data_IF_042283849753
#
_entry.id   IF_042283849753
#
_cell.length_a   1.000
_cell.length_b   1.000
_cell.length_c   1.000
_cell.angle_alpha   90.00
_cell.angle_beta   90.00
_cell.angle_gamma   90.00
#
_symmetry.space_group_name_H-M   'P 1'
#
loop_
_entity.id
_entity.type
_entity.pdbx_description
1 polymer ?
#
# COMPACT_ATOMS: atom_id res chain seq x y z
N UNK A 1 25.87 12.26 1.53
CA UNK A 1 24.40 12.25 2.27
C UNK A 1 23.14 11.08 1.92
N UNK A 2 23.24 10.68 3.10
CA UNK A 2 22.19 9.08 3.19
C UNK A 2 21.16 9.50 2.14
N UNK A 3 20.63 8.85 1.29
CA UNK A 3 19.54 8.90 0.28
C UNK A 3 18.27 8.11 0.80
N UNK A 4 17.25 9.38 1.18
CA UNK A 4 16.00 9.11 1.20
C UNK A 4 15.63 8.18 0.52
N UNK A 5 14.65 7.00 1.77
CA UNK A 5 14.32 6.00 1.34
C UNK A 5 12.90 5.89 0.15
N UNK A 6 12.20 7.12 -0.04
CA UNK A 6 11.35 7.84 -1.21
C UNK A 6 11.75 7.33 -2.33
N UNK A 7 13.64 7.82 -2.57
CA UNK A 7 14.35 7.83 -3.76
C UNK A 7 14.33 6.72 -4.23
N UNK A 8 14.20 5.61 -3.45
CA UNK A 8 14.52 4.18 -3.88
C UNK A 8 13.13 3.39 -4.67
N UNK A 9 12.03 4.32 -4.05
CA UNK A 9 10.39 3.85 -4.86
C UNK A 9 10.73 4.70 -6.33
N UNK A 10 10.98 5.77 -6.45
CA UNK A 10 11.17 6.87 -7.46
C UNK A 10 11.93 6.06 -8.42
N UNK A 11 13.35 5.46 -8.01
CA UNK A 11 14.21 5.05 -8.50
C UNK A 11 13.87 3.74 -9.39
N UNK A 12 12.37 3.35 -9.05
CA UNK A 12 11.90 1.81 -9.33
C UNK A 12 13.02 0.28 -8.54
N UNK A 13 13.52 0.72 -7.65
CA UNK A 13 14.84 0.00 -7.05
C UNK A 13 13.50 -0.78 -6.11
N UNK A 14 13.63 -2.61 -6.69
CA UNK A 14 13.21 -3.66 -5.60
C UNK A 14 14.17 -4.03 -5.03
N UNK A 15 15.03 -3.30 -4.41
CA UNK A 15 16.10 -3.84 -2.95
C UNK A 15 16.63 -2.72 -2.26
N UNK A 16 15.59 -1.98 -1.51
CA UNK A 16 15.85 -0.84 -0.89
C UNK A 16 16.96 -1.25 0.33
N UNK A 17 17.48 -0.30 1.48
CA UNK A 17 17.94 -0.62 2.31
C UNK A 17 16.89 -0.63 3.47
N UNK A 18 17.18 -0.78 4.85
CA UNK A 18 16.44 -1.12 5.54
C UNK A 18 16.05 0.47 5.76
N UNK A 19 14.63 0.60 5.58
CA UNK A 19 13.57 1.52 6.39
C UNK A 19 12.43 1.81 5.58
N UNK A 20 11.43 2.69 5.60
CA UNK A 20 10.45 3.13 5.52
C UNK A 20 9.80 4.63 4.81
N UNK A 21 8.34 4.50 3.97
CA UNK A 21 8.00 6.12 3.81
C UNK A 21 6.41 5.59 4.30
N UNK A 22 5.97 6.92 4.61
CA UNK A 22 4.78 6.48 5.13
C UNK A 22 4.01 8.15 4.64
N UNK A 23 2.36 7.79 4.64
CA UNK A 23 1.42 8.76 4.17
C UNK A 23 0.45 8.50 4.89
N UNK A 24 0.32 9.50 5.11
CA UNK A 24 -1.18 9.87 6.22
C UNK A 24 -1.93 10.61 5.49
N UNK A 25 -3.81 10.07 5.24
CA UNK A 25 -4.75 10.86 4.92
C UNK A 25 -5.53 10.59 5.63
N UNK A 26 -6.71 11.43 5.21
CA UNK A 26 -7.85 11.58 5.88
C UNK A 26 -9.31 11.65 5.23
N UNK A 27 -9.55 11.65 4.02
CA UNK A 27 -10.36 11.18 2.94
C UNK A 27 -9.65 9.96 2.04
N UNK A 28 -10.86 9.30 1.58
CA UNK A 28 -11.12 8.43 0.40
C UNK A 28 -12.03 8.33 -0.38
N UNK A 29 -11.92 8.36 -1.51
CA UNK A 29 -13.09 7.90 -2.66
C UNK A 29 -12.88 6.35 -2.79
N UNK A 30 -14.03 5.42 -2.91
CA UNK A 30 -14.06 4.13 -3.48
C UNK A 30 -14.71 4.33 -5.21
N UNK A 31 -14.02 3.68 -5.88
CA UNK A 31 -14.51 3.11 -7.03
C UNK A 31 -14.56 1.77 -7.15
N UNK A 32 -16.13 1.22 -7.64
CA UNK A 32 -16.13 0.10 -8.05
C UNK A 32 -16.58 -0.11 -9.76
N UNK A 33 -15.95 -0.84 -10.50
CA UNK A 33 -16.49 -0.85 -11.82
C UNK A 33 -15.90 0.59 -12.56
N UNK A 34 -14.83 1.25 -12.19
CA UNK A 34 -14.68 2.89 -12.36
C UNK A 34 -15.56 3.48 -11.97
N UNK A 35 -16.48 3.39 -11.48
CA UNK A 35 -17.73 4.31 -10.94
C UNK A 35 -17.52 4.99 -9.50
N UNK A 36 -17.73 6.23 -8.90
CA UNK A 36 -17.57 6.16 -7.73
C UNK A 36 -18.55 5.72 -6.78
N UNK A 37 -18.55 5.42 -6.15
CA UNK A 37 -19.86 4.30 -5.36
C UNK A 37 -19.62 5.28 -3.77
N UNK A 38 -19.07 5.57 -2.85
CA UNK A 38 -18.94 6.46 -1.84
C UNK A 38 -18.84 8.07 -1.93
N UNK A 39 -18.36 8.39 -2.88
CA UNK A 39 -18.00 9.86 -2.26
C UNK A 39 -17.16 9.92 -1.32
N UNK A 40 -16.52 11.10 -1.35
CA UNK A 40 -15.70 11.47 -0.13
C UNK A 40 -16.34 11.25 0.96
N UNK A 41 -15.09 10.28 1.52
CA UNK A 41 -14.95 9.88 2.79
C UNK A 41 -13.99 10.83 4.23
N UNK A 42 -14.74 12.14 4.26
CA UNK A 42 -13.62 13.06 4.85
C UNK A 42 -13.93 12.26 6.77
N UNK A 43 -12.71 12.82 7.29
CA UNK A 43 -12.42 12.39 9.00
C UNK A 43 -11.96 11.27 8.79
N UNK A 44 -12.01 10.27 8.03
CA UNK A 44 -11.24 8.72 7.89
C UNK A 44 -9.99 8.45 7.70
N UNK A 45 -9.35 8.76 9.04
CA UNK A 45 -7.99 9.02 9.37
C UNK A 45 -7.03 7.73 8.55
N UNK A 46 -6.35 6.72 7.86
CA UNK A 46 -5.53 6.21 7.56
C UNK A 46 -3.63 6.18 7.50
N UNK A 47 -2.95 5.37 7.99
CA UNK A 47 -1.61 5.49 7.46
C UNK A 47 -1.48 4.27 6.59
N UNK A 48 -0.73 5.09 5.38
CA UNK A 48 0.07 3.44 4.40
C UNK A 48 1.57 3.58 5.37
N UNK A 49 2.05 2.81 5.58
CA UNK A 49 3.62 2.17 5.69
C UNK A 49 3.69 1.48 4.43
N UNK A 50 5.40 2.13 3.83
CA UNK A 50 5.94 1.17 2.39
C UNK A 50 7.15 1.11 3.02
N UNK A 51 7.28 -0.28 3.43
CA UNK A 51 8.63 -0.45 3.81
C UNK A 51 8.99 -1.60 3.34
N UNK A 52 10.82 -1.75 3.45
CA UNK A 52 11.36 -2.65 3.17
C UNK A 52 10.65 -4.32 3.80
N UNK A 53 10.57 -4.60 2.31
CA UNK A 53 9.90 -6.12 2.43
C UNK A 53 10.36 -7.18 4.02
N UNK A 54 9.71 -7.22 5.07
CA UNK A 54 9.56 -7.61 6.14
C UNK A 54 10.17 -9.03 6.18
N UNK A 55 9.31 -9.75 5.14
CA UNK A 55 9.59 -11.12 5.11
C UNK A 55 11.21 -11.30 4.25
N UNK A 56 11.81 -10.66 3.92
CA UNK A 56 13.26 -10.28 3.12
C UNK A 56 13.36 -10.24 2.11
N UNK A 57 14.16 -10.76 0.86
CA UNK A 57 13.86 -10.50 -0.39
C UNK A 57 13.65 -9.39 -1.19
N UNK A 58 13.17 -9.47 -2.70
CA UNK A 58 12.40 -8.35 -3.48
C UNK A 58 11.27 -7.49 -3.15
N UNK A 59 11.21 -6.21 -3.22
CA UNK A 59 10.52 -5.09 -3.31
C UNK A 59 9.83 -4.80 -2.04
N UNK A 60 9.01 -4.42 -1.83
CA UNK A 60 8.56 -3.55 0.05
C UNK A 60 7.11 -4.66 0.29
N UNK A 61 6.94 -3.94 1.35
CA UNK A 61 6.05 -4.29 2.44
C UNK A 61 5.06 -3.63 2.74
N UNK A 62 3.45 -3.54 2.22
CA UNK A 62 2.84 -2.39 2.16
C UNK A 62 1.82 -2.92 3.27
N UNK A 63 1.53 -2.02 4.43
CA UNK A 63 0.41 -1.84 5.44
C UNK A 63 -0.88 -0.40 5.41
N UNK A 64 -1.82 -0.96 5.93
CA UNK A 64 -2.75 0.52 5.97
C UNK A 64 -2.69 0.15 7.48
N UNK A 65 -3.44 1.54 8.06
CA UNK A 65 -3.37 1.27 9.83
C UNK A 65 -4.65 2.41 9.57
N UNK A 66 -5.31 2.02 10.23
CA UNK A 66 -6.50 2.53 10.93
C UNK A 66 -5.78 3.15 11.89
N UNK A 67 -6.34 4.87 11.95
CA UNK A 67 -5.92 5.81 12.61
C UNK A 67 -7.06 6.36 13.76
N UNK A 68 -8.44 6.02 13.23
CA UNK A 68 -8.97 6.69 14.30
C UNK A 68 -9.54 5.45 15.33
N UNK A 69 -9.56 5.90 17.20
CA UNK A 69 -9.87 5.43 17.92
C UNK A 69 -8.58 5.67 18.87
N UNK A 70 -8.75 5.15 19.98
CA UNK A 70 -7.96 5.32 21.34
C UNK A 70 -7.41 4.05 21.09
N UNK A 71 -6.01 3.80 20.66
CA UNK A 71 -4.50 3.12 20.33
C UNK A 71 -3.62 3.59 21.53
N UNK A 72 -3.12 2.26 22.54
CA UNK A 72 -1.87 2.69 23.50
C UNK A 72 -0.59 2.34 22.44
N UNK A 73 -0.92 1.60 21.58
CA UNK A 73 -0.18 1.16 20.48
C UNK A 73 -0.79 0.74 18.95
N UNK A 74 0.31 1.39 17.95
CA UNK A 74 -0.78 1.33 16.97
C UNK A 74 -0.64 -0.24 16.01
N UNK A 75 0.34 -0.81 16.49
CA UNK A 75 0.37 -2.41 16.07
C UNK A 75 -0.73 -3.27 15.88
N UNK A 76 -2.05 -2.74 16.35
CA UNK A 76 -3.33 -3.75 16.39
C UNK A 76 -3.96 -2.71 15.64
N UNK A 77 -4.22 -2.08 14.79
CA UNK A 77 -5.09 -1.09 14.15
C UNK A 77 -5.00 -1.32 12.93
N UNK A 78 -4.52 -2.18 12.65
CA UNK A 78 -3.82 -2.81 11.08
C UNK A 78 -5.75 -3.32 10.02
N UNK A 79 -5.96 -2.03 9.42
CA UNK A 79 -7.24 -2.09 8.54
C UNK A 79 -6.88 -3.11 7.21
N UNK A 80 -5.85 -3.51 6.83
CA UNK A 80 -4.93 -4.16 5.39
C UNK A 80 -4.04 -4.65 5.93
N UNK A 81 -4.07 -6.21 6.12
CA UNK A 81 -3.03 -7.41 6.59
C UNK A 81 -1.68 -6.67 6.05
N UNK A 82 -0.23 -6.89 6.00
CA UNK A 82 0.71 -6.44 5.57
C UNK A 82 1.04 -7.03 4.17
N UNK A 83 0.81 -6.49 2.50
CA UNK A 83 1.34 -7.08 1.78
C UNK A 83 2.68 -6.99 1.40
N UNK A 84 2.91 -8.33 0.87
CA UNK A 84 4.16 -8.10 -0.37
C UNK A 84 4.09 -7.64 -1.38
N UNK A 85 4.85 -6.75 -2.36
CA UNK A 85 4.62 -5.48 -3.49
C UNK A 85 5.86 -5.43 -4.11
N UNK A 86 5.86 -5.67 -5.47
CA UNK A 86 7.22 -4.90 -5.84
C UNK A 86 6.70 -4.48 -7.08
N UNK A 87 7.71 -3.30 -7.25
CA UNK A 87 7.53 -1.96 -8.02
C UNK A 87 7.74 -2.90 -9.50
N UNK A 88 6.42 -2.93 -10.39
CA UNK A 88 6.49 -3.07 -11.65
C UNK A 88 6.53 -1.53 -12.81
N UNK A 89 6.34 -0.68 -12.31
CA UNK A 89 6.09 0.56 -13.15
C UNK A 89 6.21 1.79 -12.67
N UNK A 90 7.87 2.58 -13.26
CA UNK A 90 7.95 4.54 -13.08
C UNK A 90 7.61 4.93 -13.89
N UNK A 91 6.68 5.81 -14.04
CA UNK A 91 6.47 6.89 -15.18
C UNK A 91 6.25 8.40 -14.50
N UNK A 92 7.17 9.08 -14.93
CA UNK A 92 7.09 10.42 -14.85
C UNK A 92 6.69 10.79 -13.10
N UNK A 93 5.82 11.11 -12.60
CA UNK A 93 5.75 11.23 -10.98
C UNK A 93 4.49 9.83 -10.45
N UNK A 94 4.48 8.85 -11.28
CA UNK A 94 3.75 8.04 -11.08
C UNK A 94 4.40 6.68 -10.34
N UNK A 95 4.74 5.70 -9.39
CA UNK A 95 5.21 4.59 -8.97
C UNK A 95 4.15 3.49 -8.89
N UNK A 96 4.04 2.60 -9.87
CA UNK A 96 3.22 1.46 -9.38
C UNK A 96 3.71 0.12 -9.03
N UNK A 97 3.07 -0.18 -7.30
CA UNK A 97 3.59 -1.69 -7.08
C UNK A 97 2.24 -2.59 -6.89
N UNK A 98 2.82 -3.83 -7.49
CA UNK A 98 2.36 -4.86 -7.68
C UNK A 98 2.07 -6.01 -6.71
N UNK A 99 1.08 -6.39 -5.78
CA UNK A 99 1.59 -7.86 -4.89
C UNK A 99 1.94 -8.55 -5.70
N UNK A 100 2.56 -9.86 -5.13
CA UNK A 100 2.71 -10.89 -5.44
C UNK A 100 3.20 -12.24 -4.07
N UNK A 101 3.15 -13.21 -4.95
CA UNK A 101 3.57 -14.01 -3.84
C UNK A 101 2.34 -14.13 -2.81
N UNK A 102 2.16 -14.85 -1.87
CA UNK A 102 1.11 -15.88 -0.81
C UNK A 102 1.25 -15.92 0.60
N UNK A 103 0.47 -15.26 0.99
CA UNK A 103 0.58 -15.15 2.96
C UNK A 103 0.20 -16.48 3.43
N UNK A 104 1.90 -16.66 3.50
CA UNK A 104 2.05 -18.31 3.81
C UNK A 104 1.35 -18.60 5.20
N UNK A 105 1.09 -17.41 6.12
CA UNK A 105 0.10 -17.96 7.35
C UNK A 105 -1.17 -17.85 7.46
N UNK A 106 -1.91 -17.46 6.41
CA UNK A 106 -3.15 -17.82 5.42
C UNK A 106 -2.93 -19.04 5.38
N UNK A 107 -2.33 -19.41 4.24
CA UNK A 107 -2.30 -20.99 3.59
C UNK A 107 -2.56 -21.93 4.74
N UNK A 108 -1.48 -21.70 5.82
CA UNK A 108 -1.07 -22.63 6.98
C UNK A 108 -2.14 -23.08 7.22
N UNK A 109 -3.43 -21.96 7.45
CA UNK A 109 -4.48 -22.32 8.25
C UNK A 109 -5.57 -22.56 7.42
N UNK A 110 -5.37 -23.06 6.06
CA UNK A 110 -5.84 -23.56 4.72
C UNK A 110 -6.76 -22.84 4.44
N UNK A 111 -6.38 -21.11 3.93
CA UNK A 111 -7.17 -20.30 3.14
C UNK A 111 -6.95 -20.82 1.93
N UNK A 112 -7.98 -20.78 0.72
CA UNK A 112 -7.94 -20.58 -0.53
C UNK A 112 -6.40 -19.89 -1.56
N UNK A 113 -6.13 -20.06 -2.06
CA UNK A 113 -4.87 -19.90 -2.57
C UNK A 113 -5.06 -18.41 -2.91
N UNK A 114 -6.42 -18.25 -3.59
CA UNK A 114 -7.21 -16.65 -4.17
C UNK A 114 -6.72 -16.04 -3.16
N UNK A 115 -7.24 -16.21 -1.84
CA UNK A 115 -7.31 -15.46 -0.91
C UNK A 115 -6.28 -15.23 -0.47
N UNK A 116 -5.21 -16.10 0.03
CA UNK A 116 -4.07 -15.76 0.49
C UNK A 116 -2.96 -14.82 -0.76
N UNK A 117 -3.33 -15.19 -2.09
CA UNK A 117 -2.80 -14.27 -3.21
C UNK A 117 -2.99 -12.72 -3.22
N UNK A 118 -1.20 -12.16 -2.90
CA UNK A 118 -1.43 -10.87 -3.05
C UNK A 118 -1.25 -9.96 -4.46
N UNK A 119 -1.49 -10.90 -5.41
CA UNK A 119 -1.31 -10.57 -6.25
C UNK A 119 -2.64 -9.67 -6.66
N UNK A 120 -3.71 -9.69 -6.61
CA UNK A 120 -4.74 -9.63 -6.40
C UNK A 120 -5.15 -7.93 -5.86
N UNK A 121 -3.98 -7.72 -5.23
CA UNK A 121 -3.95 -6.05 -4.59
C UNK A 121 -2.47 -5.51 -5.50
N UNK A 122 -2.53 -3.91 -5.65
CA UNK A 122 -1.56 -3.17 -5.82
C UNK A 122 -1.70 -1.70 -5.62
N UNK A 123 -0.55 -0.81 -5.07
CA UNK A 123 -0.71 0.59 -4.87
C UNK A 123 -0.15 1.40 -6.32
N UNK A 124 -0.76 2.56 -6.43
CA UNK A 124 -0.13 3.53 -7.51
C UNK A 124 -0.14 4.70 -6.58
N UNK A 125 1.34 5.48 -6.85
CA UNK A 125 2.12 6.19 -5.70
C UNK A 125 1.63 7.31 -6.60
N UNK A 126 1.17 8.85 -6.42
CA UNK A 126 1.60 10.22 -6.98
C UNK A 126 2.82 10.24 -6.10
N UNK A 127 3.79 10.99 -6.88
CA UNK A 127 4.88 11.53 -5.89
C UNK A 127 5.47 12.76 -6.50
N UNK A 128 5.11 13.72 -5.55
CA UNK A 128 5.63 15.04 -5.88
C UNK A 128 6.94 15.48 -5.06
N UNK A 129 7.92 16.56 -5.63
CA UNK A 129 8.71 16.74 -4.83
C UNK A 129 9.47 15.93 -3.27
N UNK A 130 9.67 14.25 -4.23
CA UNK A 130 10.28 13.66 -3.17
C UNK A 130 9.20 12.98 -1.72
N UNK A 131 7.95 13.58 -2.35
CA UNK A 131 6.92 13.05 -1.06
C UNK A 131 5.29 12.30 -1.99
N UNK A 132 4.89 11.96 -1.46
CA UNK A 132 3.44 10.91 -1.76
C UNK A 132 2.63 12.30 -1.31
N UNK A 133 1.53 12.07 -2.52
CA UNK A 133 0.83 13.25 -3.12
C UNK A 133 -0.38 12.20 -2.74
N UNK A 134 -0.79 11.36 -3.52
CA UNK A 134 -1.87 10.73 -3.58
C UNK A 134 -1.58 8.74 -2.86
N UNK A 135 -2.29 7.64 -2.87
CA UNK A 135 -2.10 6.64 -3.10
C UNK A 135 -3.57 6.35 -3.65
N UNK A 136 -3.55 4.94 -4.78
CA UNK A 136 -4.51 4.92 -4.89
C UNK A 136 -4.61 3.06 -4.84
N UNK A 137 -5.32 2.67 -4.18
CA UNK A 137 -5.29 1.14 -4.09
C UNK A 137 -6.00 0.37 -4.77
N UNK A 138 -5.81 -0.28 -5.17
CA UNK A 138 -6.39 -1.56 -6.15
C UNK A 138 -6.16 -3.22 -5.80
N UNK A 139 -7.86 -3.57 -5.81
CA UNK A 139 -7.79 -4.41 -5.33
C UNK A 139 -8.58 -5.11 -7.07
N UNK A 140 -7.66 -5.96 -7.37
CA UNK A 140 -8.04 -6.40 -8.89
C UNK A 140 -9.22 -7.23 -9.35
N UNK A 141 -9.36 -8.48 -7.95
CA UNK A 141 -10.40 -9.77 -8.04
C UNK A 141 -11.30 -9.00 -7.83
N UNK A 142 -11.85 -7.98 -7.42
CA UNK A 142 -13.18 -7.05 -7.14
C UNK A 142 -13.54 -6.09 -8.22
N UNK A 143 -12.26 -5.95 -8.70
CA UNK A 143 -12.76 -4.43 -9.80
C UNK A 143 -12.82 -2.74 -8.74
N UNK A 144 -12.31 -3.27 -7.58
CA UNK A 144 -12.17 -1.58 -6.73
C UNK A 144 -11.07 -1.11 -6.67
N UNK A 145 -11.27 0.25 -6.54
CA UNK A 145 -10.18 0.93 -6.26
C UNK A 145 -10.44 2.18 -5.16
N UNK A 146 -9.53 2.43 -4.37
CA UNK A 146 -9.84 3.11 -3.10
C UNK A 146 -8.81 4.69 -3.46
N UNK A 147 -8.91 5.35 -3.74
CA UNK A 147 -8.59 6.88 -3.94
C UNK A 147 -8.09 7.26 -2.50
N UNK A 148 -7.01 7.39 -2.21
CA UNK A 148 -6.73 8.61 -0.88
C UNK A 148 -5.51 9.89 -0.84
N UNK A 149 -6.60 10.27 -0.37
CA UNK A 149 -6.26 12.11 -0.76
C UNK A 149 -5.55 12.44 0.58
N UNK A 150 -4.77 13.83 0.30
CA UNK A 150 -4.03 14.44 1.51
C UNK A 150 -4.85 15.42 2.07
#
# INVERSE_FOLDING_TARGET
>A
MEKDFINYIIEGNNYPPDGYVSFDTSDHIRFQNGMDVSGHNYGCNRRFVIEKNIEGGEGYTVTLYNLDGLHPLWKDNIQMAPKRMRIISTSDNIVELRGYGYDENAMALGAPLADASFDSYGIMLLIENAEIRRIQLNMYDRNISIVYLK
#
